data_IF_609865310108
#
_entry.id   IF_609865310108
#
_cell.length_a   1.000
_cell.length_b   1.000
_cell.length_c   1.000
_cell.angle_alpha   90.00
_cell.angle_beta   90.00
_cell.angle_gamma   90.00
#
_symmetry.space_group_name_H-M   'P 1'
#
loop_
_entity.id
_entity.type
_entity.pdbx_description
1 polymer ?
#
# COMPACT_ATOMS: atom_id res chain seq x y z
N UNK A 1 6.28 -1.11 10.92
CA UNK A 1 6.86 0.01 9.97
C UNK A 1 7.49 -0.51 8.27
N UNK A 2 6.74 -2.08 7.59
CA UNK A 2 6.60 -2.28 6.49
C UNK A 2 5.66 -1.12 5.43
N UNK A 3 4.51 -0.82 6.48
CA UNK A 3 3.48 0.03 5.59
C UNK A 3 4.02 1.48 5.08
N UNK A 4 4.96 1.51 5.89
CA UNK A 4 5.53 2.77 6.09
C UNK A 4 6.60 2.72 4.75
N UNK A 5 7.17 1.85 4.76
CA UNK A 5 8.19 1.67 3.87
C UNK A 5 7.41 1.76 2.63
N UNK A 6 6.44 0.72 2.17
CA UNK A 6 5.69 1.09 1.08
C UNK A 6 4.84 1.86 0.73
N UNK A 7 4.34 2.60 1.64
CA UNK A 7 3.95 4.30 1.08
C UNK A 7 5.15 4.84 0.53
N UNK A 8 6.23 5.12 1.09
CA UNK A 8 7.70 5.96 0.68
C UNK A 8 8.07 5.46 -1.00
N UNK A 9 8.16 3.69 -0.89
CA UNK A 9 8.27 3.60 -2.20
C UNK A 9 7.53 3.80 -3.23
N UNK A 10 6.25 4.18 -3.01
CA UNK A 10 5.08 4.70 -3.78
C UNK A 10 5.50 5.81 -4.73
N UNK A 11 5.74 6.91 -3.87
CA UNK A 11 5.85 8.49 -4.49
C UNK A 11 7.34 8.02 -5.02
N UNK A 12 8.51 7.21 -4.99
CA UNK A 12 9.83 7.73 -5.72
C UNK A 12 9.55 6.60 -6.88
N UNK A 13 8.19 5.48 -7.18
CA UNK A 13 7.93 5.07 -7.87
C UNK A 13 7.10 5.53 -9.15
N UNK A 14 6.40 6.55 -8.60
CA UNK A 14 5.59 7.34 -9.54
C UNK A 14 6.37 8.37 -10.16
N UNK A 15 7.39 8.75 -9.90
CA UNK A 15 8.73 9.51 -10.25
C UNK A 15 9.26 8.92 -11.52
N UNK A 16 9.59 7.50 -11.04
CA UNK A 16 10.67 6.28 -11.96
C UNK A 16 8.96 6.24 -13.40
N UNK A 17 7.97 5.71 -13.26
CA UNK A 17 7.44 5.69 -14.19
C UNK A 17 7.00 6.79 -14.96
N UNK A 18 6.69 7.92 -14.41
CA UNK A 18 6.39 9.13 -15.07
C UNK A 18 7.94 9.64 -16.41
N UNK A 19 8.78 9.50 -15.87
CA UNK A 19 10.45 9.61 -16.85
C UNK A 19 10.00 8.49 -17.89
N UNK A 20 10.08 7.16 -17.16
CA UNK A 20 9.73 5.86 -18.31
C UNK A 20 8.79 5.71 -19.46
N UNK A 21 7.60 6.27 -18.74
CA UNK A 21 6.57 7.09 -20.17
C UNK A 21 7.09 8.07 -20.66
N UNK A 22 7.97 8.89 -20.25
CA UNK A 22 8.57 9.84 -21.91
C UNK A 22 9.56 8.96 -22.47
N UNK A 23 10.10 7.94 -22.25
CA UNK A 23 10.68 6.76 -22.81
C UNK A 23 10.42 5.98 -24.01
N UNK A 24 8.94 5.77 -23.47
CA UNK A 24 7.88 4.76 -24.49
C UNK A 24 7.03 3.36 -23.74
N UNK A 25 6.12 3.40 -23.96
CA UNK A 25 5.44 2.44 -23.33
C UNK A 25 6.42 1.30 -22.78
N UNK A 26 7.25 0.62 -23.72
CA UNK A 26 8.00 -0.50 -23.06
C UNK A 26 8.84 -1.09 -22.19
N UNK A 27 9.06 0.76 -21.65
CA UNK A 27 10.57 0.87 -20.66
C UNK A 27 9.41 1.00 -19.82
N UNK A 28 8.03 1.19 -19.07
CA UNK A 28 7.21 0.82 -18.25
C UNK A 28 7.51 -0.59 -17.00
N UNK A 29 8.17 -0.50 -16.64
CA UNK A 29 8.56 -2.02 -15.61
C UNK A 29 8.16 -1.81 -14.30
N UNK A 30 7.57 -3.01 -13.74
CA UNK A 30 7.47 -3.15 -11.67
C UNK A 30 8.81 -3.00 -11.18
N UNK A 31 9.15 -2.12 -10.04
CA UNK A 31 10.10 -2.60 -9.06
C UNK A 31 10.16 -3.82 -8.18
N UNK A 32 11.22 -5.04 -8.72
CA UNK A 32 11.04 -6.16 -8.08
C UNK A 32 11.06 -5.56 -6.37
N UNK A 33 11.74 -4.82 -6.14
CA UNK A 33 11.74 -4.77 -4.77
C UNK A 33 9.93 -4.42 -3.69
N UNK A 34 9.59 -3.65 -5.05
CA UNK A 34 8.26 -2.90 -4.71
C UNK A 34 7.18 -4.45 -4.44
N UNK A 35 7.63 -5.15 -5.69
CA UNK A 35 6.66 -6.33 -5.69
C UNK A 35 7.04 -7.05 -4.64
N UNK A 36 7.83 -7.56 -4.00
CA UNK A 36 8.31 -8.37 -2.82
C UNK A 36 7.90 -7.55 -1.53
N UNK A 37 8.07 -6.20 -1.36
CA UNK A 37 7.12 -5.57 -0.28
C UNK A 37 6.23 -5.58 -0.53
N UNK A 38 5.21 -5.86 -1.48
CA UNK A 38 3.83 -5.99 -1.28
C UNK A 38 3.22 -7.25 -1.21
N UNK A 39 4.15 -8.30 -1.74
CA UNK A 39 4.01 -9.89 -1.07
C UNK A 39 3.92 -9.58 0.04
N UNK A 40 5.27 -9.16 0.85
CA UNK A 40 5.47 -9.63 2.01
C UNK A 40 4.76 -9.10 3.02
N UNK A 41 3.80 -7.74 2.65
CA UNK A 41 2.35 -6.97 3.26
C UNK A 41 1.72 -7.94 3.33
N UNK A 42 0.85 -8.92 2.52
CA UNK A 42 0.03 -9.72 2.51
C UNK A 42 0.32 -10.83 2.95
N UNK A 43 1.46 -11.48 2.88
CA UNK A 43 1.78 -12.44 3.82
C UNK A 43 2.02 -12.20 5.36
N UNK A 44 2.67 -11.02 5.89
CA UNK A 44 2.36 -10.53 7.29
C UNK A 44 0.88 -10.02 7.46
N UNK A 45 0.32 -9.79 6.56
CA UNK A 45 -1.00 -9.41 7.04
C UNK A 45 -1.76 -10.88 7.37
N UNK A 46 -1.85 -11.91 6.67
CA UNK A 46 -2.42 -13.44 7.24
C UNK A 46 -1.64 -13.84 8.05
N UNK A 47 -0.32 -14.41 8.21
CA UNK A 47 -0.06 -13.80 9.47
C UNK A 47 -0.27 -13.29 10.92
N UNK A 48 -0.22 -12.20 10.87
CA UNK A 48 -0.85 -11.30 12.11
C UNK A 48 -2.32 -12.21 11.90
N UNK A 49 -3.64 -12.57 11.10
CA UNK A 49 -4.26 -13.05 11.33
C UNK A 49 -4.43 -14.32 12.04
N UNK A 50 -3.21 -15.20 11.89
CA UNK A 50 -2.83 -16.33 12.83
C UNK A 50 -2.89 -16.07 14.14
N UNK A 51 -2.27 -15.03 14.63
CA UNK A 51 -1.72 -14.05 16.12
C UNK A 51 -3.05 -13.77 16.66
N UNK A 52 -3.41 -13.00 15.89
CA UNK A 52 -5.04 -11.82 16.14
C UNK A 52 -6.28 -12.00 15.20
N UNK A 53 -6.91 -13.00 15.60
CA UNK A 53 -8.41 -13.26 15.57
C UNK A 53 -8.80 -11.91 14.87
N UNK A 54 -9.46 -11.07 15.62
CA UNK A 54 -9.95 -9.70 14.93
C UNK A 54 -9.32 -8.60 14.12
N UNK A 55 -7.83 -8.32 14.32
CA UNK A 55 -7.31 -7.40 14.49
C UNK A 55 -6.59 -7.90 13.05
N UNK A 56 -6.06 -9.05 12.97
CA UNK A 56 -5.81 -9.64 11.72
C UNK A 56 -6.56 -9.63 10.31
N UNK A 57 -7.75 -9.99 10.74
CA UNK A 57 -8.78 -9.88 9.57
C UNK A 57 -9.11 -8.50 9.30
N UNK A 58 -8.96 -7.67 9.68
CA UNK A 58 -8.93 -6.42 9.31
C UNK A 58 -8.18 -5.52 8.58
N UNK A 59 -6.51 -5.91 9.27
CA UNK A 59 -5.69 -5.73 8.32
C UNK A 59 -5.43 -6.43 7.46
N UNK A 60 -5.80 -7.92 7.43
CA UNK A 60 -5.40 -8.74 6.19
C UNK A 60 -6.41 -8.04 4.66
N UNK A 61 -7.58 -7.72 5.11
CA UNK A 61 -8.65 -6.96 4.52
C UNK A 61 -7.97 -5.75 3.76
N UNK A 62 -7.27 -4.58 4.50
CA UNK A 62 -6.79 -3.06 4.30
C UNK A 62 -5.89 -4.05 2.92
N UNK A 63 -5.09 -5.01 3.68
CA UNK A 63 -3.71 -4.96 2.81
C UNK A 63 -4.12 -5.65 1.50
N UNK A 64 -5.03 -6.31 1.33
CA UNK A 64 -5.32 -7.07 0.24
C UNK A 64 -5.33 -6.29 -0.85
N UNK A 65 -6.78 -5.36 -0.58
CA UNK A 65 -7.12 -4.06 -0.91
C UNK A 65 -6.52 -3.01 -1.77
N UNK A 66 -5.24 -2.36 -0.71
CA UNK A 66 -4.18 -2.43 -1.18
C UNK A 66 -3.09 -2.38 -2.04
N UNK A 67 -3.41 -3.84 -1.99
CA UNK A 67 -2.66 -4.86 -3.27
C UNK A 67 -3.10 -4.54 -4.68
N UNK A 68 -4.49 -4.55 -4.68
CA UNK A 68 -5.18 -4.57 -5.86
C UNK A 68 -5.15 -3.73 -6.15
N UNK A 69 -5.32 -2.13 -5.60
CA UNK A 69 -4.90 -0.85 -5.54
C UNK A 69 -4.00 -0.44 -6.73
N UNK A 70 -2.77 -1.07 -6.07
CA UNK A 70 -1.96 -0.68 -6.58
C UNK A 70 -1.43 -1.75 -8.30
N UNK A 71 -2.18 -2.59 -7.71
CA UNK A 71 -2.03 -3.48 -8.98
C UNK A 71 -3.12 -2.72 -10.15
N UNK A 72 -4.14 -2.09 -10.18
CA UNK A 72 -5.24 -1.74 -11.22
C UNK A 72 -4.48 -0.41 -11.53
N UNK A 73 -3.78 0.19 -10.67
CA UNK A 73 -2.78 1.57 -10.51
C UNK A 73 -1.60 1.23 -11.80
N UNK A 74 -1.47 0.54 -11.64
CA UNK A 74 -0.06 -0.20 -12.73
C UNK A 74 -0.50 -0.39 -13.91
N UNK A 75 -1.38 -1.20 -14.09
CA UNK A 75 -2.49 -1.48 -15.55
C UNK A 75 -2.80 0.17 -16.37
N UNK A 76 -3.39 0.84 -15.35
CA UNK A 76 -4.25 2.44 -15.68
C UNK A 76 -3.41 2.79 -16.20
N UNK A 77 -1.85 3.15 -15.70
CA UNK A 77 -0.48 3.64 -16.41
C UNK A 77 0.14 3.04 -17.81
N UNK A 78 0.11 2.05 -17.77
CA UNK A 78 0.08 1.50 -19.01
C UNK A 78 -0.76 1.99 -19.94
N UNK A 79 -1.99 1.96 -19.61
CA UNK A 79 -3.28 2.68 -20.81
C UNK A 79 -2.89 4.03 -21.41
N UNK A 80 -2.65 4.69 -20.06
CA UNK A 80 -2.42 6.25 -20.49
C UNK A 80 -1.58 6.39 -21.00
N UNK A 81 0.03 5.69 -20.53
CA UNK A 81 0.63 5.85 -21.80
C UNK A 81 0.42 5.23 -23.48
N UNK A 82 0.05 4.02 -23.40
CA UNK A 82 -0.54 3.97 -24.77
C UNK A 82 -1.39 5.16 -25.10
N UNK A 83 -2.03 5.47 -24.37
CA UNK A 83 -3.08 6.45 -25.41
C UNK A 83 -2.36 7.83 -25.31
N UNK A 84 -1.25 7.96 -24.76
CA UNK A 84 -0.61 9.70 -25.19
C UNK A 84 -1.00 10.22 -23.47
N UNK A 85 -1.59 9.83 -23.24
CA UNK A 85 -2.25 10.53 -21.99
C UNK A 85 -1.13 11.33 -21.20
N UNK A 86 -1.25 12.08 -19.95
CA UNK A 86 -0.29 12.46 -18.83
C UNK A 86 -0.71 12.04 -17.73
N UNK A 87 0.37 10.97 -17.20
CA UNK A 87 0.25 9.86 -16.14
C UNK A 87 -0.39 10.78 -14.73
N UNK A 88 -1.53 9.99 -14.65
CA UNK A 88 -2.34 10.68 -13.32
C UNK A 88 -1.56 10.09 -12.26
N UNK A 89 -1.51 11.20 -10.68
CA UNK A 89 -1.32 10.81 -9.42
C UNK A 89 -1.78 9.19 -9.00
N UNK A 90 -1.19 8.57 -8.31
CA UNK A 90 -1.92 7.40 -7.93
C UNK A 90 -2.99 7.97 -6.50
N UNK A 91 -3.74 8.30 -6.62
CA UNK A 91 -4.94 8.91 -5.79
C UNK A 91 -5.47 7.69 -5.07
N UNK A 92 -6.02 6.74 -6.15
CA UNK A 92 -6.58 5.32 -5.17
C UNK A 92 -5.62 4.79 -4.48
N UNK A 93 -4.33 4.55 -4.66
CA UNK A 93 -3.25 3.97 -3.85
C UNK A 93 -2.53 4.66 -2.57
N UNK A 94 -2.80 5.99 -3.10
CA UNK A 94 -2.60 7.05 -1.63
C UNK A 94 -3.82 7.06 -0.49
N UNK A 95 -5.02 6.85 -0.55
CA UNK A 95 -6.00 7.02 0.04
C UNK A 95 -6.15 5.21 0.54
N UNK A 96 -5.59 4.34 -0.30
CA UNK A 96 -6.31 3.29 0.38
C UNK A 96 -5.14 3.02 1.53
N UNK A 97 -3.81 3.36 1.25
CA UNK A 97 -2.44 3.64 1.97
C UNK A 97 -2.49 4.02 3.79
N UNK A 98 -3.64 5.29 3.19
CA UNK A 98 -3.54 5.94 4.22
C UNK A 98 -4.21 5.92 5.42
N UNK A 99 -5.77 5.06 4.64
CA UNK A 99 -6.60 4.08 5.79
C UNK A 99 -5.83 3.00 6.03
N UNK A 100 -4.86 2.37 5.61
CA UNK A 100 -4.84 1.21 6.03
C UNK A 100 -3.54 1.50 7.02
N UNK A 101 -3.05 2.35 6.54
CA UNK A 101 -1.84 3.09 7.78
C UNK A 101 -2.49 3.43 9.18
N UNK A 102 -4.01 3.99 9.06
CA UNK A 102 -4.16 4.48 10.38
C UNK A 102 -4.95 3.87 11.15
N UNK A 103 -5.15 2.55 10.50
CA UNK A 103 -6.11 1.43 11.03
C UNK A 103 -4.86 0.40 11.74
N UNK A 104 -3.73 0.26 11.25
CA UNK A 104 -2.20 -0.65 11.70
C UNK A 104 -1.76 0.65 12.56
N UNK A 105 -1.60 1.76 12.76
CA UNK A 105 -1.33 2.73 13.94
C UNK A 105 -1.79 2.64 14.84
N UNK A 106 -3.32 2.58 14.98
CA UNK A 106 -4.27 2.38 15.98
C UNK A 106 -4.14 1.12 17.04
N UNK A 107 -3.80 0.16 16.12
CA UNK A 107 -3.57 -1.06 16.65
C UNK A 107 -2.19 -1.24 17.36
N UNK A 108 -1.30 -0.69 16.82
CA UNK A 108 0.22 -0.51 17.30
C UNK A 108 0.51 0.33 18.31
N UNK A 109 -0.44 1.47 18.30
CA UNK A 109 -0.72 2.33 19.96
C UNK A 109 -1.30 2.23 20.62
N UNK A 110 -2.28 1.33 20.51
CA UNK A 110 -2.85 0.93 21.64
C UNK A 110 -2.80 0.43 22.91
N UNK A 111 -1.83 0.39 22.93
CA UNK A 111 -0.69 -0.01 24.42
C UNK A 111 -0.46 1.50 25.32
N UNK A 112 -0.52 2.50 24.41
CA UNK A 112 -0.20 3.99 25.08
C UNK A 112 -1.87 4.53 25.70
N UNK A 113 -2.91 4.23 25.04
CA UNK A 113 -4.20 4.14 25.40
C UNK A 113 -4.67 3.49 26.66
N UNK A 114 -4.80 2.37 26.23
CA UNK A 114 -4.94 1.51 26.97
C UNK A 114 -4.63 1.58 28.62
N UNK A 115 -3.50 1.60 29.22
CA UNK A 115 -3.79 1.84 30.53
C UNK A 115 -4.63 3.01 31.27
N UNK A 116 -4.84 4.18 30.15
CA UNK A 116 -5.69 4.93 30.51
C UNK A 116 -7.76 5.07 30.46
N UNK A 117 -7.86 4.10 29.45
CA UNK A 117 -9.19 3.64 28.96
C UNK A 117 -9.46 2.80 30.28
N UNK A 118 -8.08 1.80 30.66
CA UNK A 118 -8.94 0.60 32.15
C UNK A 118 -8.68 1.12 33.11
N UNK A 119 -8.33 2.75 32.85
CA UNK A 119 -8.84 3.57 34.59
C UNK A 119 -10.46 4.14 34.75
N UNK A 120 -10.90 3.96 33.49
CA UNK A 120 -12.48 4.85 33.44
C UNK A 120 -13.39 3.77 33.25
N UNK A 121 -12.79 2.63 32.55
CA UNK A 121 -14.06 1.49 32.09
C UNK A 121 -13.60 0.12 33.01
#
# INVERSE_FOLDING_TARGET
MLIVLNMVGRGIEYNRIASQAEEGVEAISRNPLRVATNFLLVVGGFYYLTVERHAGMIVSLLVVGLFLTDFFEFESRKVEARQGWEIERPWGAIGASTVALLYIAYQALFFVVSPYWNAVV
#
